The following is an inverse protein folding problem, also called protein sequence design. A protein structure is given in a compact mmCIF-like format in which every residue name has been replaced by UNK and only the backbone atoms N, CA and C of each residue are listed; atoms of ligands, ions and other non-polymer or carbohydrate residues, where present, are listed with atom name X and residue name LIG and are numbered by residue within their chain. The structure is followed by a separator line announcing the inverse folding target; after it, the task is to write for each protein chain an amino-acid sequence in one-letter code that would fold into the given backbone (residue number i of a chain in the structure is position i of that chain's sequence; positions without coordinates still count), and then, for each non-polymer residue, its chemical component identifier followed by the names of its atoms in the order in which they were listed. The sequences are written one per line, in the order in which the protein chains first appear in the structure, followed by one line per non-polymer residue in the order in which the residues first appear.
data_IF_900272922469
#
_entry.id   IF_900272922469
#
_cell.length_a   1.000
_cell.length_b   1.000
_cell.length_c   1.000
_cell.angle_alpha   90.00
_cell.angle_beta   90.00
_cell.angle_gamma   90.00
#
_symmetry.space_group_name_H-M   'P 1'
#
loop_
_entity.id
_entity.type
_entity.pdbx_description
1 polymer ?
#
# COMPACT_ATOMS: atom_id res chain seq x y z
N UNK A 1 11.79 -5.78 16.69
CA UNK A 1 10.95 -4.83 17.65
C UNK A 1 11.54 -4.79 18.21
N UNK A 2 11.81 -3.72 19.18
CA UNK A 2 12.86 -3.41 20.09
C UNK A 2 12.13 -3.17 21.61
N UNK A 3 12.73 -3.15 22.94
CA UNK A 3 12.37 -2.87 24.29
C UNK A 3 11.60 -1.28 24.48
N UNK A 4 11.62 -0.45 23.48
CA UNK A 4 11.41 1.40 23.03
C UNK A 4 10.18 0.88 23.22
N UNK A 5 9.19 0.51 23.62
CA UNK A 5 7.42 0.29 23.97
C UNK A 5 6.64 2.07 24.59
N UNK A 6 7.77 2.63 24.43
CA UNK A 6 6.91 4.31 25.33
C UNK A 6 5.93 4.01 26.32
N UNK A 7 6.30 2.68 27.49
CA UNK A 7 4.95 2.64 28.69
C UNK A 7 3.92 1.49 27.95
N UNK A 8 3.54 1.24 26.41
CA UNK A 8 2.80 -0.18 26.20
C UNK A 8 3.53 -1.32 26.66
N UNK A 9 2.50 -1.96 26.72
CA UNK A 9 3.02 -3.72 27.27
C UNK A 9 3.35 -4.52 25.69
N UNK A 10 2.95 -4.27 24.10
CA UNK A 10 3.12 -4.41 23.12
C UNK A 10 2.98 -3.29 22.12
N UNK A 11 3.89 -3.69 20.89
CA UNK A 11 3.53 -2.93 19.73
C UNK A 11 2.46 -3.51 18.87
N UNK A 12 1.56 -2.60 18.26
CA UNK A 12 0.49 -3.32 17.57
C UNK A 12 1.25 -2.26 15.71
N UNK A 13 0.71 -2.91 14.68
CA UNK A 13 1.02 -2.58 13.39
C UNK A 13 -0.62 -2.38 12.69
N UNK A 14 -0.26 -1.67 11.45
CA UNK A 14 -1.40 -1.51 10.57
C UNK A 14 -0.98 -1.21 9.18
N UNK A 15 -1.64 -1.66 8.65
CA UNK A 15 -0.92 -2.39 6.97
C UNK A 15 -2.13 -1.15 6.48
N UNK A 16 -1.78 0.03 5.32
CA UNK A 16 -2.35 0.53 4.44
C UNK A 16 -2.14 0.24 2.51
N UNK A 17 -2.86 -0.30 2.39
CA UNK A 17 -3.03 -0.05 0.89
C UNK A 17 -2.52 0.88 -0.29
N UNK A 18 -1.29 0.91 -0.90
CA UNK A 18 -1.21 2.00 -1.15
C UNK A 18 -1.09 2.35 -3.00
N UNK A 19 -1.07 1.02 -3.88
CA UNK A 19 -1.06 0.95 -4.84
C UNK A 19 -0.44 -0.39 -5.55
N UNK A 20 -1.35 -0.81 -6.67
CA UNK A 20 -0.46 -1.87 -7.14
C UNK A 20 -0.35 -1.80 -9.01
N UNK A 21 1.10 -2.26 -9.43
CA UNK A 21 1.34 -2.28 -10.87
C UNK A 21 1.27 -3.51 -11.77
N UNK A 22 0.88 -4.50 -10.95
CA UNK A 22 1.05 -6.20 -11.12
C UNK A 22 -0.21 -6.21 -12.19
N UNK A 23 0.10 -7.38 -13.01
CA UNK A 23 -1.16 -8.21 -13.66
C UNK A 23 -1.47 -8.96 -12.53
N UNK A 24 -1.08 -9.19 -11.83
CA UNK A 24 -1.21 -10.78 -10.46
C UNK A 24 -2.20 -10.12 -9.31
N UNK A 25 -2.74 -11.01 -9.43
CA UNK A 25 -3.75 -10.92 -8.20
C UNK A 25 -3.55 -11.33 -6.98
N UNK A 26 -2.71 -10.50 -6.64
CA UNK A 26 -1.20 -11.04 -5.72
C UNK A 26 -2.57 -10.66 -3.92
N UNK A 27 -1.63 -11.73 -3.41
CA UNK A 27 -2.59 -11.97 -2.00
C UNK A 27 -1.48 -11.28 -1.19
N UNK A 28 -1.70 -10.18 0.04
CA UNK A 28 -0.96 -9.73 0.67
C UNK A 28 -0.68 -10.75 2.18
N UNK A 29 0.04 -10.99 2.81
CA UNK A 29 0.19 -11.76 4.50
C UNK A 29 1.36 -11.02 5.06
N UNK A 30 1.15 -11.02 6.64
CA UNK A 30 2.32 -11.16 7.47
C UNK A 30 2.40 -12.77 8.26
N UNK A 31 3.45 -12.87 8.83
CA UNK A 31 3.90 -13.71 9.93
C UNK A 31 4.94 -12.93 11.19
N UNK A 32 4.82 -13.46 12.33
CA UNK A 32 5.81 -13.17 13.22
C UNK A 32 6.88 -14.61 13.58
N UNK A 33 8.31 -13.84 13.82
CA UNK A 33 9.29 -14.59 14.23
C UNK A 33 10.17 -14.15 15.37
N UNK A 34 10.32 -14.85 15.80
CA UNK A 34 11.80 -14.64 17.25
C UNK A 34 12.95 -13.99 16.72
N UNK A 35 13.41 -13.21 16.84
CA UNK A 35 14.42 -12.64 16.05
C UNK A 35 15.69 -13.09 16.04
N UNK A 36 15.84 -13.83 17.03
CA UNK A 36 17.46 -14.78 17.92
C UNK A 36 17.00 -15.97 17.22
N UNK A 37 16.03 -16.16 16.52
CA UNK A 37 15.62 -17.61 15.97
C UNK A 37 15.14 -17.82 14.62
N UNK A 38 15.30 -17.32 13.79
CA UNK A 38 14.31 -16.61 12.12
C UNK A 38 14.02 -17.68 11.70
N UNK A 39 12.96 -18.41 11.15
CA UNK A 39 13.01 -19.21 10.08
C UNK A 39 13.46 -19.66 9.11
N UNK A 40 13.92 -21.18 8.82
CA UNK A 40 15.03 -21.30 7.76
C UNK A 40 14.26 -21.52 6.35
N UNK A 41 13.13 -22.32 6.70
CA UNK A 41 12.02 -22.35 5.71
C UNK A 41 10.40 -22.18 5.61
N UNK A 42 9.59 -21.67 5.10
CA UNK A 42 8.01 -21.37 5.02
C UNK A 42 7.31 -22.36 6.02
N UNK A 43 7.82 -23.56 6.16
CA UNK A 43 7.18 -24.52 6.85
C UNK A 43 7.52 -24.34 8.16
N UNK A 44 8.65 -23.87 8.35
CA UNK A 44 8.76 -23.45 9.97
C UNK A 44 8.08 -22.03 10.65
N UNK A 45 7.50 -21.56 9.83
CA UNK A 45 6.20 -20.26 10.14
C UNK A 45 5.54 -20.77 10.64
N UNK A 46 5.10 -20.50 11.80
CA UNK A 46 4.11 -21.13 13.07
C UNK A 46 2.43 -20.55 12.51
N UNK A 47 2.36 -19.24 11.31
CA UNK A 47 1.32 -19.01 10.76
C UNK A 47 1.51 -18.09 10.10
N UNK A 48 0.83 -17.98 8.76
CA UNK A 48 0.99 -17.34 7.63
C UNK A 48 -0.57 -16.58 7.86
N UNK A 49 -0.42 -15.15 8.25
CA UNK A 49 -1.89 -14.48 8.46
C UNK A 49 -2.32 -13.45 7.02
N UNK A 50 -3.61 -13.53 6.75
CA UNK A 50 -3.66 -12.67 5.23
C UNK A 50 -4.12 -11.89 5.82
N UNK A 51 -3.86 -10.47 5.21
CA UNK A 51 -4.49 -9.02 5.36
C UNK A 51 -5.19 -8.88 4.32
N UNK A 52 -4.80 -8.65 2.78
CA UNK A 52 -5.55 -8.75 1.60
C UNK A 52 -5.53 -9.98 1.00
N UNK A 53 -6.82 -10.64 0.68
CA UNK A 53 -6.85 -12.04 -0.08
C UNK A 53 -6.56 -11.39 -1.54
N UNK A 54 -6.89 -10.16 -2.29
CA UNK A 54 -6.87 -9.91 -3.32
C UNK A 54 -6.24 -7.88 -3.00
N UNK A 55 -4.93 -7.82 -3.78
CA UNK A 55 -4.27 -6.61 -3.77
C UNK A 55 -5.08 -5.80 -5.07
N UNK A 56 -5.65 -6.33 -5.94
CA UNK A 56 -6.17 -5.67 -7.10
C UNK A 56 -6.91 -4.69 -7.28
N UNK A 57 -6.80 -3.55 -7.95
CA UNK A 57 -7.49 -2.92 -7.76
C UNK A 57 -8.49 -2.74 -9.11
N UNK A 58 -9.94 -2.01 -9.49
CA UNK A 58 -10.86 -2.48 -10.58
C UNK A 58 -9.94 -2.66 -11.82
N UNK A 59 -9.93 -3.57 -12.70
CA UNK A 59 -11.21 -4.30 -12.56
C UNK A 59 -11.39 -5.74 -11.85
N UNK A 60 -9.80 -6.15 -11.74
CA UNK A 60 -9.76 -7.35 -11.33
C UNK A 60 -9.37 -7.13 -9.58
N UNK A 61 -9.66 -6.34 -9.00
CA UNK A 61 -10.52 -6.20 -7.51
C UNK A 61 -10.86 -4.87 -7.06
N UNK A 62 -11.03 -4.85 -5.69
CA UNK A 62 -11.57 -3.88 -5.57
C UNK A 62 -11.31 -3.44 -4.15
N UNK A 63 -9.68 -2.95 -4.54
CA UNK A 63 -8.68 -2.50 -3.33
C UNK A 63 -8.78 -1.07 -3.79
N UNK A 64 -8.82 0.28 -2.74
CA UNK A 64 -8.71 1.87 -3.20
C UNK A 64 -7.64 2.08 -2.39
N UNK A 65 -7.26 3.60 -2.73
CA UNK A 65 -5.85 3.72 -2.57
C UNK A 65 -6.43 4.49 -0.87
N UNK A 66 -5.51 4.15 0.29
CA UNK A 66 -6.04 4.16 1.53
C UNK A 66 -6.79 3.19 2.42
N UNK A 67 -7.35 1.96 1.62
CA UNK A 67 -7.56 0.88 2.63
C UNK A 67 -6.18 0.70 3.37
N UNK A 68 -7.32 0.61 4.62
CA UNK A 68 -6.71 0.32 6.02
C UNK A 68 -6.96 -0.88 6.54
N UNK A 69 -6.36 -1.79 6.87
CA UNK A 69 -6.48 -2.71 8.17
C UNK A 69 -5.62 -2.40 9.41
N UNK A 70 -5.88 -2.72 10.50
CA UNK A 70 -5.25 -3.25 12.03
C UNK A 70 -5.31 -4.42 11.66
N UNK A 71 -3.98 -4.77 11.92
CA UNK A 71 -3.31 -6.30 12.10
C UNK A 71 -3.57 -6.73 13.25
N UNK A 72 -4.15 -6.52 14.06
CA UNK A 72 -4.57 -6.76 15.64
C UNK A 72 -3.35 -7.62 16.43
N UNK A 73 -2.08 -7.40 15.85
CA UNK A 73 -1.21 -8.11 16.32
C UNK A 73 -0.51 -7.56 17.91
N UNK A 74 -0.23 -8.29 18.71
CA UNK A 74 0.82 -7.91 19.52
C UNK A 74 2.44 -8.40 19.68
N UNK A 75 3.08 -7.23 19.47
CA UNK A 75 4.17 -7.44 19.49
C UNK A 75 4.91 -7.37 20.38
N UNK A 76 5.96 -7.74 20.81
CA UNK A 76 7.18 -7.85 21.93
C UNK A 76 8.33 -7.52 21.59
N UNK A 77 9.25 -7.14 22.53
CA UNK A 77 10.88 -6.96 22.32
C UNK A 77 11.30 -8.56 21.28
N UNK A 78 12.48 -8.43 20.87
CA UNK A 78 12.70 -9.72 19.95
C UNK A 78 11.83 -10.61 19.37
N UNK A 79 10.91 -9.60 18.75
CA UNK A 79 9.98 -10.05 17.63
C UNK A 79 10.24 -9.25 16.31
N UNK A 80 10.35 -10.00 15.12
CA UNK A 80 10.66 -9.54 14.05
C UNK A 80 9.30 -9.93 12.95
N UNK A 81 8.24 -8.63 12.91
CA UNK A 81 7.06 -8.73 12.40
C UNK A 81 7.69 -8.66 10.85
N UNK A 82 7.27 -9.57 9.79
CA UNK A 82 8.02 -9.77 7.74
C UNK A 82 6.38 -10.31 7.03
N UNK A 83 6.50 -9.49 6.76
CA UNK A 83 5.69 -9.77 4.92
C UNK A 83 5.83 -10.94 4.35
N UNK A 84 4.91 -11.21 3.77
CA UNK A 84 4.52 -11.97 2.14
C UNK A 84 3.61 -11.84 1.19
N UNK A 85 3.91 -11.99 0.03
CA UNK A 85 3.00 -11.84 -1.15
C UNK A 85 3.00 -13.33 -1.92
N UNK A 86 1.70 -14.04 -2.54
CA UNK A 86 1.22 -14.65 -2.47
C UNK A 86 1.23 -14.31 -4.63
N UNK A 87 1.63 -14.66 -5.12
CA UNK A 87 1.45 -14.11 -7.07
C UNK A 87 0.47 -14.73 -7.39
N UNK A 88 -0.25 -14.23 -7.82
CA UNK A 88 -1.89 -14.89 -8.16
C UNK A 88 -2.54 -16.06 -7.26
N UNK A 89 -2.34 -15.31 -5.67
CA UNK A 89 -2.86 -15.85 -4.56
C UNK A 89 -4.61 -16.01 -5.10
N UNK A 90 -5.15 -15.57 -5.39
CA UNK A 90 -6.10 -15.22 -5.50
C UNK A 90 -7.00 -15.09 -6.86
N UNK A 91 -7.99 -16.24 -7.56
CA UNK A 91 -8.05 -16.64 -8.26
C UNK A 91 -9.24 -16.07 -9.14
N UNK A 92 -8.51 -16.17 -10.30
CA UNK A 92 -9.90 -15.47 -11.62
C UNK A 92 -11.48 -15.61 -11.46
N UNK A 93 -11.89 -16.51 -10.99
CA UNK A 93 -13.38 -16.98 -10.86
C UNK A 93 -13.62 -15.95 -9.34
N UNK A 94 -13.12 -15.36 -8.47
CA UNK A 94 -12.93 -15.20 -7.40
C UNK A 94 -12.42 -16.34 -6.19
N UNK A 95 -12.03 -16.67 -5.35
CA UNK A 95 -11.47 -17.29 -4.37
C UNK A 95 -12.59 -17.97 -3.36
N UNK A 96 -13.28 -18.16 -3.24
CA UNK A 96 -14.15 -18.42 -2.01
C UNK A 96 -13.81 -18.34 -0.58
N UNK A 97 -13.18 -17.43 -0.22
CA UNK A 97 -12.46 -17.22 1.35
C UNK A 97 -11.24 -18.39 1.58
N UNK A 98 -10.87 -18.88 0.26
CA UNK A 98 -9.31 -19.76 0.03
C UNK A 98 -8.81 -19.51 -0.83
N UNK A 99 -6.98 -19.21 -0.82
CA UNK A 99 -6.25 -19.51 -1.71
C UNK A 99 -5.59 -20.77 -1.90
N UNK A 100 -6.02 -21.16 -3.21
CA UNK A 100 -6.07 -21.96 -3.53
C UNK A 100 -4.91 -22.24 -3.90
N UNK A 101 -3.29 -21.63 -4.15
CA UNK A 101 -2.25 -21.72 -4.98
C UNK A 101 -1.43 -20.96 -3.87
N UNK A 102 0.19 -21.18 -3.73
CA UNK A 102 1.47 -20.30 -3.52
C UNK A 102 1.97 -20.34 -4.73
N UNK A 103 1.29 -19.90 -5.51
CA UNK A 103 1.67 -19.05 -6.87
C UNK A 103 2.16 -20.38 -7.87
N UNK A 104 2.76 -19.65 -9.28
CA UNK A 104 3.77 -20.52 -10.05
C UNK A 104 4.55 -21.44 -10.12
N UNK A 105 5.48 -20.96 -8.38
CA UNK A 105 6.49 -21.22 -7.98
C UNK A 105 6.25 -22.23 -6.98
N UNK A 106 5.27 -22.43 -6.15
CA UNK A 106 4.74 -23.40 -4.62
C UNK A 106 5.09 -22.50 -4.02
N UNK A 107 5.70 -21.16 -3.82
CA UNK A 107 6.37 -20.38 -2.42
C UNK A 107 5.59 -19.02 -2.93
N UNK A 108 5.36 -18.63 -1.59
CA UNK A 108 5.37 -16.53 -1.30
C UNK A 108 6.83 -16.12 -1.86
N UNK A 109 6.90 -15.15 -1.99
CA UNK A 109 7.44 -13.86 -2.10
C UNK A 109 7.70 -13.38 -0.59
N UNK A 110 8.79 -13.30 0.35
CA UNK A 110 8.71 -12.83 1.56
C UNK A 110 9.76 -11.64 2.13
N UNK A 111 9.24 -10.79 2.60
CA UNK A 111 10.49 -9.73 2.77
C UNK A 111 11.52 -10.25 3.68
N UNK A 112 11.51 -11.39 4.23
CA UNK A 112 12.87 -11.73 5.63
C UNK A 112 13.29 -12.94 4.05
N UNK A 113 14.10 -11.99 3.36
CA UNK A 113 14.68 -13.01 1.62
C UNK A 113 15.36 -14.01 2.09
N UNK A 114 16.05 -14.49 2.92
CA UNK A 114 16.08 -16.04 3.44
C UNK A 114 15.19 -16.98 2.74
N UNK A 115 13.86 -16.53 3.31
CA UNK A 115 12.87 -18.11 2.46
C UNK A 115 12.82 -17.86 1.32
N UNK A 116 13.67 -16.84 0.30
CA UNK A 116 12.75 -16.85 -0.98
C UNK A 116 13.90 -17.49 -1.60
N UNK A 117 13.16 -18.33 -3.00
CA UNK A 117 13.76 -19.77 -3.46
C UNK A 117 15.12 -19.49 -4.36
N UNK A 118 15.56 -18.17 -4.52
CA UNK A 118 16.37 -17.45 -5.72
C UNK A 118 17.99 -18.20 -5.38
N UNK A 119 18.77 -18.90 -6.03
CA UNK A 119 20.45 -19.43 -5.43
C UNK A 119 21.21 -18.14 -4.98
N UNK A 120 20.80 -16.42 -5.50
CA UNK A 120 21.69 -15.50 -5.40
C UNK A 120 20.78 -14.49 -4.08
N UNK A 121 22.11 -14.31 -3.15
CA UNK A 121 20.95 -13.25 -2.38
C UNK A 121 20.68 -12.09 -3.12
N UNK A 122 20.94 -11.73 -4.19
CA UNK A 122 20.71 -10.11 -4.36
C UNK A 122 19.48 -10.66 -5.24
N UNK A 123 19.07 -11.50 -6.12
CA UNK A 123 17.80 -12.10 -6.85
C UNK A 123 16.95 -12.24 -5.09
N UNK A 124 17.44 -13.06 -4.07
CA UNK A 124 16.39 -13.44 -3.02
C UNK A 124 15.47 -11.73 -2.20
N UNK A 125 16.13 -10.61 -3.08
CA UNK A 125 15.44 -9.54 -2.37
C UNK A 125 13.93 -9.18 -3.15
N UNK A 126 12.66 -9.61 -2.99
CA UNK A 126 11.59 -9.63 -2.74
C UNK A 126 10.76 -7.69 -2.84
N UNK A 127 11.78 -7.18 -2.08
CA UNK A 127 11.34 -5.86 -1.49
C UNK A 127 12.01 -5.17 -1.36
N UNK A 128 11.85 -3.78 -1.59
CA UNK A 128 12.33 -2.39 -0.87
C UNK A 128 11.02 -2.11 0.34
N UNK A 129 11.69 -1.16 1.32
CA UNK A 129 11.50 -1.17 2.32
C UNK A 129 11.78 1.05 2.53
N UNK A 130 11.18 1.84 2.36
CA UNK A 130 11.52 2.89 2.99
C UNK A 130 11.00 3.29 4.25
N UNK A 131 11.55 4.09 5.23
CA UNK A 131 10.95 4.45 6.55
C UNK A 131 10.66 5.95 6.39
N UNK A 132 9.45 6.70 6.74
CA UNK A 132 8.85 8.27 6.87
C UNK A 132 9.20 8.20 8.45
N UNK A 133 9.89 9.30 8.73
CA UNK A 133 10.08 9.36 10.32
C UNK A 133 9.07 10.55 10.81
N UNK A 134 8.26 11.43 9.64
CA UNK A 134 7.99 12.24 9.75
C UNK A 134 6.58 12.35 9.99
N UNK A 135 6.25 11.23 9.39
CA UNK A 135 4.99 10.60 9.32
C UNK A 135 4.52 8.86 10.06
N UNK A 136 5.30 8.60 10.43
CA UNK A 136 5.82 7.49 11.42
C UNK A 136 5.46 6.31 11.31
N UNK A 137 5.46 6.06 9.67
CA UNK A 137 5.55 4.72 8.85
C UNK A 137 6.98 4.23 7.94
N UNK A 138 6.47 2.81 7.82
CA UNK A 138 7.16 2.50 6.40
C UNK A 138 6.32 2.24 5.30
N UNK A 139 7.25 2.42 4.02
CA UNK A 139 6.62 2.04 2.62
C UNK A 139 7.40 0.78 2.26
N UNK A 140 6.80 -0.14 2.03
CA UNK A 140 7.23 -1.61 1.12
C UNK A 140 6.58 -1.59 -0.31
N UNK A 141 7.40 -1.86 -1.08
CA UNK A 141 7.14 -2.13 -2.21
C UNK A 141 7.54 -3.62 -2.69
N UNK A 142 7.09 -4.56 -3.34
CA UNK A 142 7.55 -5.81 -3.61
C UNK A 142 7.34 -6.45 -5.42
N UNK A 143 8.20 -7.11 -5.72
CA UNK A 143 8.23 -8.06 -6.88
C UNK A 143 7.80 -8.92 -6.78
N UNK A 144 6.72 -9.74 -7.82
CA UNK A 144 5.52 -10.75 -7.57
C UNK A 144 6.10 -11.72 -8.69
N UNK A 145 7.17 -11.65 -9.40
CA UNK A 145 8.08 -12.34 -10.33
C UNK A 145 9.35 -12.66 -9.94
N UNK A 146 9.49 -14.32 -9.66
CA UNK A 146 11.24 -14.81 -9.40
C UNK A 146 12.20 -14.15 -10.17
N UNK A 147 13.06 -13.70 -9.07
CA UNK A 147 14.04 -13.26 -10.19
C UNK A 147 15.17 -13.73 -9.99
N UNK A 148 15.85 -13.19 -11.55
CA UNK A 148 15.64 -12.01 -12.13
C UNK A 148 15.07 -11.90 -13.32
N UNK A 149 13.63 -12.67 -13.17
CA UNK A 149 12.75 -12.64 -14.24
C UNK A 149 11.42 -11.06 -14.06
N UNK A 150 10.84 -11.10 -14.68
CA UNK A 150 10.20 -9.62 -14.86
C UNK A 150 10.90 -8.61 -15.25
N UNK A 151 10.27 -6.90 -14.37
CA UNK A 151 10.50 -5.65 -14.51
C UNK A 151 11.54 -5.86 -13.54
N UNK A 152 11.65 -5.76 -12.36
CA UNK A 152 12.13 -5.64 -11.32
C UNK A 152 12.04 -4.01 -10.19
N UNK A 153 11.41 -3.74 -10.85
CA UNK A 153 10.73 -2.89 -10.54
C UNK A 153 10.18 -2.37 -9.31
N UNK A 154 9.57 -3.13 -8.35
CA UNK A 154 9.10 -3.46 -7.18
C UNK A 154 7.63 -3.06 -7.13
N UNK A 155 7.16 -2.53 -7.88
CA UNK A 155 5.93 -1.80 -7.71
C UNK A 155 4.64 -2.46 -8.00
N UNK A 156 4.39 -4.03 -7.84
CA UNK A 156 3.46 -4.85 -7.93
C UNK A 156 2.80 -4.32 -7.13
N UNK A 157 3.03 -4.50 -6.11
CA UNK A 157 2.42 -3.88 -4.64
C UNK A 157 3.14 -2.89 -3.93
N UNK A 158 2.38 -1.94 -3.28
CA UNK A 158 2.67 -0.68 -2.49
C UNK A 158 2.16 -0.41 -1.36
N UNK A 159 2.46 -0.48 -0.04
CA UNK A 159 1.98 -0.27 1.02
C UNK A 159 2.54 0.18 2.07
N UNK A 160 1.96 1.09 3.47
CA UNK A 160 2.46 1.20 4.50
C UNK A 160 2.33 0.27 5.52
N UNK A 161 3.11 0.15 6.60
CA UNK A 161 3.33 -0.44 7.60
C UNK A 161 2.94 0.67 8.62
N UNK A 162 2.13 0.87 9.47
CA UNK A 162 2.22 1.82 10.71
C UNK A 162 2.49 1.26 12.12
N UNK A 163 3.97 1.32 12.78
CA UNK A 163 4.05 -0.12 14.15
C UNK A 163 3.79 1.50 15.38
N UNK A 164 2.71 1.13 16.16
CA UNK A 164 2.76 1.72 17.25
C UNK A 164 2.91 0.97 18.31
N UNK A 165 4.13 1.82 19.51
CA UNK A 165 4.95 2.85 18.98
C UNK A 165 6.05 2.72 18.19
N UNK A 166 6.06 3.93 17.21
CA UNK A 166 7.32 3.64 16.52
C UNK A 166 8.21 3.61 16.59
N UNK A 167 8.70 3.95 17.99
CA UNK A 167 10.06 3.81 19.11
C UNK A 167 10.12 2.33 18.98
N UNK A 168 9.28 1.15 18.64
CA UNK A 168 9.05 0.25 18.72
C UNK A 168 10.42 -0.47 17.48
N UNK A 169 10.01 0.41 16.60
CA UNK A 169 11.24 -0.35 15.13
C UNK A 169 12.40 -0.63 15.36
N UNK A 170 13.23 -1.74 15.54
CA UNK A 170 14.60 -1.78 15.36
C UNK A 170 15.44 -0.56 15.14
N UNK A 171 16.06 0.24 15.29
CA UNK A 171 17.08 1.10 15.22
C UNK A 171 16.18 2.51 14.35
N UNK A 172 15.18 2.96 15.22
CA UNK A 172 14.39 3.96 15.30
C UNK A 172 14.59 4.80 16.66
N UNK A 173 15.20 5.53 16.77
CA UNK A 173 15.68 6.45 17.63
C UNK A 173 14.22 6.94 18.95
N UNK A 174 14.45 7.49 20.04
CA UNK A 174 13.74 7.99 20.95
C UNK A 174 13.06 9.47 20.34
N UNK A 175 13.95 10.06 19.57
CA UNK A 175 13.90 11.66 18.96
C UNK A 175 13.74 11.27 17.74
N UNK A 176 13.39 9.84 17.40
CA UNK A 176 12.60 10.20 16.02
C UNK A 176 13.45 9.97 14.77
N UNK A 177 15.35 9.95 15.22
CA UNK A 177 16.01 9.49 13.76
C UNK A 177 16.01 8.35 13.82
N UNK A 178 16.71 7.59 12.52
CA UNK A 178 16.79 6.22 12.58
C UNK A 178 18.30 5.73 12.33
N UNK A 179 18.89 4.66 12.42
CA UNK A 179 19.93 4.16 11.93
C UNK A 179 19.97 3.87 10.63
N UNK A 180 21.59 3.87 10.04
CA UNK A 180 21.83 3.67 9.00
C UNK A 180 21.48 2.85 7.84
N UNK A 181 20.40 1.85 9.07
CA UNK A 181 19.60 0.46 8.24
C UNK A 181 18.56 0.72 7.65
N UNK A 182 18.42 1.64 7.60
CA UNK A 182 16.96 1.71 6.71
C UNK A 182 17.36 3.87 5.94
N UNK A 183 16.41 3.20 4.50
CA UNK A 183 16.35 4.66 3.93
C UNK A 183 15.50 5.45 4.13
N UNK A 184 15.47 6.69 4.67
CA UNK A 184 14.71 7.29 4.73
C UNK A 184 13.95 7.79 3.56
N UNK A 185 12.40 8.36 3.71
CA UNK A 185 11.67 8.75 2.66
C UNK A 185 12.01 10.20 2.75
N UNK A 186 12.88 10.41 1.49
CA UNK A 186 13.27 11.87 1.55
C UNK A 186 12.10 12.62 0.72
N UNK A 187 11.33 13.20 0.81
CA UNK A 187 10.45 14.42 -0.16
C UNK A 187 11.60 14.95 -1.06
N UNK A 188 11.29 14.43 -2.22
CA UNK A 188 12.03 15.22 -3.21
C UNK A 188 11.33 16.52 -3.60
N UNK A 189 11.53 17.65 -3.25
CA UNK A 189 11.36 19.12 -3.74
C UNK A 189 11.76 19.65 -5.02
N UNK A 190 11.31 18.41 -6.02
CA UNK A 190 12.20 19.29 -7.48
C UNK A 190 10.67 19.18 -7.89
N UNK A 191 10.75 20.55 -8.22
CA UNK A 191 9.64 21.47 -8.59
C UNK A 191 9.47 21.06 -9.82
N UNK A 192 10.35 20.59 -10.45
CA UNK A 192 9.94 19.87 -12.00
C UNK A 192 8.81 18.24 -12.14
N UNK A 193 8.81 17.94 -11.41
CA UNK A 193 7.80 16.97 -11.04
C UNK A 193 6.57 17.40 -10.50
N UNK A 194 5.89 16.98 -11.57
CA UNK A 194 4.58 17.12 -11.63
C UNK A 194 3.44 15.80 -11.51
N UNK A 195 2.27 15.92 -10.88
CA UNK A 195 1.54 14.97 -10.43
C UNK A 195 -0.06 15.51 -11.05
N UNK A 196 -0.66 14.53 -11.95
CA UNK A 196 -1.90 15.24 -12.44
C UNK A 196 -3.38 14.25 -11.54
N UNK A 197 -3.36 15.13 -10.89
CA UNK A 197 -5.24 14.73 -10.46
C UNK A 197 -6.35 15.41 -11.18
N UNK A 198 -7.37 14.51 -10.97
CA UNK A 198 -8.43 14.96 -12.45
C UNK A 198 -9.60 13.89 -11.64
N UNK A 199 -10.40 14.53 -10.73
CA UNK A 199 -11.85 14.69 -10.95
C UNK A 199 -13.07 14.98 -11.69
N UNK A 200 -14.32 13.86 -11.82
CA UNK A 200 -14.17 12.66 -11.00
C UNK A 200 -13.49 11.62 -11.37
N UNK A 201 -12.89 11.80 -13.14
CA UNK A 201 -12.21 10.41 -13.62
C UNK A 201 -10.99 11.42 -15.15
N UNK A 202 -10.52 10.77 -15.73
CA UNK A 202 -10.36 11.03 -16.83
C UNK A 202 -11.17 11.08 -18.06
N UNK A 203 -11.97 10.26 -17.75
CA UNK A 203 -12.84 9.00 -18.64
C UNK A 203 -14.16 9.92 -18.17
N UNK A 204 -14.41 10.55 -17.67
CA UNK A 204 -15.51 10.96 -16.82
C UNK A 204 -16.35 11.98 -16.69
N UNK A 205 -17.30 12.92 -16.22
CA UNK A 205 -17.95 13.95 -15.89
C UNK A 205 -18.56 14.00 -14.48
N UNK A 206 -18.60 15.00 -14.01
CA UNK A 206 -19.17 14.96 -12.52
C UNK A 206 -20.40 16.25 -13.22
N UNK A 207 -21.71 16.26 -12.44
CA UNK A 207 -22.76 16.83 -12.76
C UNK A 207 -23.38 17.80 -11.95
N UNK A 208 -23.84 19.14 -12.26
CA UNK A 208 -24.43 19.94 -11.37
C UNK A 208 -26.04 20.44 -12.02
N UNK A 209 -26.44 20.66 -11.47
CA UNK A 209 -27.68 20.65 -11.34
C UNK A 209 -28.46 22.16 -10.43
N UNK A 210 -29.01 22.85 -11.01
CA UNK A 210 -29.81 24.18 -10.33
C UNK A 210 -31.17 24.13 -10.61
N UNK A 211 -32.04 24.88 -9.86
CA UNK A 211 -33.25 25.29 -10.02
C UNK A 211 -33.16 26.85 -9.57
N UNK A 212 -34.16 27.89 -10.67
CA UNK A 212 -34.33 29.14 -10.75
C UNK A 212 -35.11 29.52 -10.05
N UNK A 213 -36.11 29.23 -9.26
CA UNK A 213 -37.02 29.66 -8.55
C UNK A 213 -36.89 30.59 -7.41
N UNK A 214 -35.83 30.44 -7.06
CA UNK A 214 -35.41 30.65 -5.56
C UNK A 214 -35.61 32.11 -5.46
N UNK A 215 -36.22 32.78 -4.21
CA UNK A 215 -36.64 32.07 -2.71
C UNK A 215 -38.02 31.49 -2.63
N UNK A 216 -38.40 31.47 -3.74
CA UNK A 216 -40.11 30.66 -4.41
C UNK A 216 -39.70 29.38 -4.36
N UNK A 217 -40.56 28.62 -4.28
CA UNK A 217 -40.69 27.12 -4.51
C UNK A 217 -41.02 26.55 -5.82
N UNK A 218 -40.38 26.04 -6.49
CA UNK A 218 -40.05 25.46 -7.60
C UNK A 218 -40.75 24.04 -7.73
N UNK A 219 -40.54 23.25 -9.19
CA UNK A 219 -41.13 21.99 -9.47
C UNK A 219 -40.24 20.96 -9.01
N UNK A 220 -38.68 21.19 -8.27
CA UNK A 220 -37.42 20.60 -7.95
C UNK A 220 -37.26 19.33 -8.94
N UNK A 221 -37.23 19.27 -10.56
CA UNK A 221 -36.36 18.73 -11.26
C UNK A 221 -35.42 18.62 -12.00
N UNK A 222 -34.79 19.97 -10.91
CA UNK A 222 -33.49 20.44 -10.98
C UNK A 222 -33.19 20.22 -12.71
N UNK A 223 -33.59 20.66 -13.56
CA UNK A 223 -33.38 20.84 -15.45
C UNK A 223 -32.86 22.20 -15.72
N UNK A 224 -33.54 23.15 -14.93
CA UNK A 224 -33.54 24.59 -15.39
C UNK A 224 -32.26 25.18 -15.53
N UNK A 225 -31.00 24.43 -15.01
CA UNK A 225 -29.56 24.96 -15.42
C UNK A 225 -28.73 23.15 -14.83
N UNK A 226 -28.23 22.97 -15.92
CA UNK A 226 -27.22 21.89 -15.80
C UNK A 226 -26.35 21.99 -16.37
N UNK A 227 -25.00 21.90 -16.14
CA UNK A 227 -23.77 21.22 -16.60
C UNK A 227 -23.04 20.41 -15.96
N UNK A 228 -22.06 19.76 -16.88
CA UNK A 228 -21.56 18.72 -16.51
C UNK A 228 -20.05 19.53 -16.57
N UNK A 229 -18.86 19.01 -15.44
CA UNK A 229 -18.20 19.37 -15.27
C UNK A 229 -16.39 18.01 -14.84
N UNK A 230 -15.42 18.36 -15.22
CA UNK A 230 -14.06 17.79 -14.71
C UNK A 230 -13.52 18.49 -14.45
N UNK A 231 -12.58 18.71 -13.51
CA UNK A 231 -11.38 19.48 -12.90
C UNK A 231 -10.32 18.54 -13.40
N UNK A 232 -8.98 19.10 -13.87
CA UNK A 232 -7.77 18.36 -13.65
C UNK A 232 -6.37 19.87 -12.49
N UNK A 233 -6.03 19.49 -11.48
CA UNK A 233 -5.21 19.91 -11.22
C UNK A 233 -3.59 19.03 -11.76
N UNK A 234 -2.96 20.55 -11.66
CA UNK A 234 -1.36 19.42 -12.15
C UNK A 234 -0.86 20.41 -10.53
N UNK A 235 0.02 19.17 -9.79
CA UNK A 235 0.42 20.00 -8.50
C UNK A 235 1.99 19.41 -9.07
N UNK A 236 2.90 20.15 -7.79
CA UNK A 236 3.97 19.76 -7.52
C UNK A 236 4.51 18.52 -6.84
N UNK A 237 5.57 18.16 -7.17
CA UNK A 237 5.96 17.37 -6.48
C UNK A 237 5.47 17.12 -4.19
N UNK A 238 5.39 18.38 -3.82
CA UNK A 238 4.20 18.69 -2.38
C UNK A 238 2.87 18.69 -2.63
N UNK A 239 2.47 18.69 -3.72
CA UNK A 239 0.57 18.45 -3.44
C UNK A 239 0.34 19.90 -3.39
N UNK A 240 1.36 20.69 -4.52
CA UNK A 240 1.05 22.65 -4.32
C UNK A 240 0.57 22.45 -5.88
N UNK A 241 -0.49 23.10 -5.75
CA UNK A 241 -1.43 23.41 -6.81
C UNK A 241 -0.34 24.41 -8.02
N UNK A 242 0.03 24.07 -8.95
CA UNK A 242 0.52 24.27 -9.77
C UNK A 242 -0.58 25.03 -11.00
N UNK A 243 -1.28 24.19 -11.58
CA UNK A 243 -2.33 24.40 -12.45
C UNK A 243 -3.80 23.99 -11.88
N UNK A 244 -4.88 24.74 -12.13
CA UNK A 244 -5.80 23.74 -12.60
C UNK A 244 -7.03 24.01 -13.82
N UNK A 245 -7.26 23.16 -14.59
CA UNK A 245 -8.19 23.28 -15.93
C UNK A 245 -9.38 22.85 -15.47
N UNK A 246 -11.23 23.74 -16.00
CA UNK A 246 -11.65 22.80 -15.83
C UNK A 246 -12.85 22.88 -17.16
N UNK A 247 -12.70 21.59 -17.47
CA UNK A 247 -13.65 21.03 -18.57
C UNK A 247 -15.11 21.43 -18.48
N UNK A 248 -16.27 22.23 -18.51
CA UNK A 248 -17.27 22.08 -19.04
C UNK A 248 -18.63 22.01 -19.86
N UNK A 249 -19.46 21.50 -19.70
CA UNK A 249 -20.75 21.64 -20.69
C UNK A 249 -21.88 22.17 -20.52
N UNK A 250 -22.80 22.70 -20.68
CA UNK A 250 -23.93 23.27 -20.44
C UNK A 250 -24.83 22.34 -21.28
N UNK A 251 -25.87 21.45 -21.03
CA UNK A 251 -26.35 20.71 -21.41
C UNK A 251 -27.90 21.39 -21.62
#
# INVERSE_FOLDING_TARGET
IDEELNGAEFATAKVTFLNEGAGYRNTLGYFVFDTNNPPTSKDEIAAHVIIFPNTSKAPDGEMEEGDTIDLNVQLTAGQTLAFFIIPNGWGWSGSYNNIASLGSWGTPFYSYSNLNPESTSENRRHNVAFIDTQNEFLVLGFEDIYRPDGDNDFNDLLFTVEVSPFTAIDGVNTDGSTDSKYEPLVQENNPEVTVTSVYPSSDTYATMAFEDRWPLMGDYDFNDVVWRYRVTELLNGQREIKNITFDYTLQ
#
